data_IF_673667513069
#
_entry.id   IF_673667513069
#
_cell.length_a   1.000
_cell.length_b   1.000
_cell.length_c   1.000
_cell.angle_alpha   90.00
_cell.angle_beta   90.00
_cell.angle_gamma   90.00
#
_symmetry.space_group_name_H-M   'P 1'
#
loop_
_entity.id
_entity.type
_entity.pdbx_description
1 polymer ?
#
# COMPACT_ATOMS: atom_id res chain seq x y z
N UNK A 1 -15.23 18.58 -8.42
CA UNK A 1 -14.54 17.64 -8.69
C UNK A 1 -15.34 16.30 -9.63
N UNK A 2 -14.17 15.53 -10.53
CA UNK A 2 -14.84 14.87 -11.69
C UNK A 2 -15.60 13.62 -11.11
N UNK A 3 -16.53 13.10 -11.75
CA UNK A 3 -16.63 11.51 -11.30
C UNK A 3 -15.72 10.45 -12.22
N UNK A 4 -15.70 9.46 -11.53
CA UNK A 4 -15.30 7.81 -11.32
C UNK A 4 -15.03 7.42 -12.51
N UNK A 5 -14.01 7.35 -13.47
CA UNK A 5 -14.51 6.77 -15.18
C UNK A 5 -13.53 5.19 -14.89
N UNK A 6 -14.34 4.23 -15.58
CA UNK A 6 -14.17 3.04 -15.55
C UNK A 6 -13.58 2.64 -16.94
N UNK A 7 -11.94 2.28 -16.72
CA UNK A 7 -11.39 1.64 -18.14
C UNK A 7 -11.69 0.68 -18.56
N UNK A 8 -11.29 0.36 -19.40
CA UNK A 8 -11.63 -1.19 -20.65
C UNK A 8 -11.35 -2.61 -19.72
N UNK A 9 -10.02 -2.32 -18.96
CA UNK A 9 -9.28 -3.36 -18.22
C UNK A 9 -10.12 -3.55 -16.81
N UNK A 10 -10.98 -2.54 -16.22
CA UNK A 10 -11.45 -3.01 -14.97
C UNK A 10 -11.00 -1.73 -14.02
N UNK A 11 -9.91 -1.00 -14.12
CA UNK A 11 -9.74 -0.13 -13.23
C UNK A 11 -10.37 1.29 -13.24
N UNK A 12 -10.41 1.86 -12.47
CA UNK A 12 -11.08 2.86 -12.03
C UNK A 12 -10.09 3.59 -11.87
N UNK A 13 -10.34 5.08 -12.59
CA UNK A 13 -9.77 6.41 -12.27
C UNK A 13 -10.56 7.62 -11.87
N UNK A 14 -9.91 8.66 -11.33
CA UNK A 14 -10.59 9.92 -10.76
C UNK A 14 -9.69 10.77 -10.80
N UNK A 15 -10.10 11.75 -11.80
CA UNK A 15 -9.14 13.25 -11.60
C UNK A 15 -9.18 13.96 -10.53
N UNK A 16 -8.11 14.59 -10.21
CA UNK A 16 -8.18 15.71 -8.85
C UNK A 16 -7.09 17.24 -9.38
N UNK A 17 -7.74 17.99 -8.84
CA UNK A 17 -6.88 19.16 -9.50
C UNK A 17 -6.64 19.23 -8.01
N UNK A 18 -5.25 19.57 -7.71
CA UNK A 18 -4.94 20.24 -5.81
C UNK A 18 -4.43 21.48 -6.18
N UNK A 19 -4.44 22.83 -5.38
CA UNK A 19 -3.60 23.84 -5.47
C UNK A 19 -4.30 25.19 -6.41
N UNK A 20 -5.42 25.11 -6.41
CA UNK A 20 -6.55 25.90 -7.05
C UNK A 20 -5.89 26.23 -8.32
N UNK A 21 -6.07 27.84 -8.79
CA UNK A 21 -5.91 28.24 -10.40
C UNK A 21 -4.29 28.72 -10.43
N UNK A 22 -3.99 28.58 -11.67
CA UNK A 22 -2.62 28.76 -11.80
C UNK A 22 -1.05 28.15 -11.66
N UNK A 23 -0.22 28.49 -11.96
CA UNK A 23 1.12 27.93 -11.63
C UNK A 23 1.48 26.93 -10.60
N UNK A 24 0.71 26.84 -9.14
CA UNK A 24 0.69 25.97 -8.23
C UNK A 24 0.01 24.79 -8.36
N UNK A 25 -1.34 24.90 -9.47
CA UNK A 25 -1.96 23.79 -10.03
C UNK A 25 -1.25 22.51 -10.40
N UNK A 26 -1.62 21.36 -8.96
CA UNK A 26 -1.02 20.13 -9.41
C UNK A 26 -2.26 19.19 -10.19
N UNK A 27 -2.16 18.48 -11.26
CA UNK A 27 -3.06 17.16 -11.71
C UNK A 27 -2.55 16.21 -11.25
N UNK A 28 -3.60 15.32 -10.42
CA UNK A 28 -3.74 14.13 -10.15
C UNK A 28 -4.64 13.35 -10.81
N UNK A 29 -4.06 12.09 -10.90
CA UNK A 29 -4.89 11.27 -11.25
C UNK A 29 -5.01 9.71 -10.12
N UNK A 30 -6.38 9.70 -9.72
CA UNK A 30 -6.11 8.43 -8.68
C UNK A 30 -6.68 7.45 -9.13
N UNK A 31 -5.58 5.86 -8.83
CA UNK A 31 -6.03 5.19 -9.82
C UNK A 31 -6.42 3.86 -8.51
N UNK A 32 -7.55 3.01 -8.94
CA UNK A 32 -7.90 1.57 -8.19
C UNK A 32 -7.95 0.90 -9.20
N UNK A 33 -7.02 -0.23 -9.15
CA UNK A 33 -6.74 -1.45 -9.45
C UNK A 33 -7.58 -2.62 -8.93
N UNK A 34 -9.13 -3.25 -9.08
CA UNK A 34 -9.98 -4.71 -8.29
C UNK A 34 -9.12 -5.22 -8.00
N UNK A 35 -8.13 -5.61 -8.88
CA UNK A 35 -7.32 -7.02 -8.77
C UNK A 35 -6.41 -6.99 -7.92
N UNK A 36 -5.49 -5.46 -7.67
CA UNK A 36 -4.34 -5.55 -6.58
C UNK A 36 -5.27 -4.78 -5.07
N UNK A 37 -6.27 -4.49 -5.36
CA UNK A 37 -7.37 -3.83 -3.83
C UNK A 37 -7.73 -5.47 -3.35
N UNK A 38 -7.69 -6.84 -4.08
CA UNK A 38 -8.11 -8.09 -3.56
C UNK A 38 -6.72 -8.82 -3.11
N UNK A 39 -5.65 -8.17 -3.72
CA UNK A 39 -4.33 -9.01 -3.43
C UNK A 39 -3.27 -8.36 -2.38
N UNK A 40 -4.27 -6.69 -2.04
CA UNK A 40 -3.39 -6.22 -1.26
C UNK A 40 -4.33 -6.32 0.22
N UNK A 41 -5.52 -6.74 0.17
CA UNK A 41 -6.23 -6.64 1.03
C UNK A 41 -5.79 -8.07 1.72
N UNK A 42 -5.77 -9.54 0.79
CA UNK A 42 -5.33 -10.53 1.68
C UNK A 42 -4.15 -10.51 2.04
N UNK A 43 -2.92 -9.66 1.55
CA UNK A 43 -2.25 -9.55 2.13
C UNK A 43 -1.82 -9.20 3.61
N UNK A 44 -3.07 -7.97 3.23
CA UNK A 44 -3.24 -7.07 5.09
C UNK A 44 -3.86 -8.44 6.00
N UNK A 45 -4.67 -8.89 5.48
CA UNK A 45 -5.64 -10.21 6.42
C UNK A 45 -4.75 -10.71 6.84
N UNK A 46 -3.79 -11.16 6.22
CA UNK A 46 -2.26 -12.58 6.25
C UNK A 46 -1.47 -11.93 7.92
N UNK A 47 -1.10 -10.72 7.41
CA UNK A 47 -0.66 -9.84 8.58
C UNK A 47 -1.58 -10.11 9.64
N UNK A 48 -2.13 -9.34 9.72
CA UNK A 48 -3.30 -8.93 10.91
C UNK A 48 -3.29 -10.08 11.23
N UNK A 49 -3.87 -11.02 10.92
CA UNK A 49 -3.97 -12.48 11.68
C UNK A 49 -2.63 -12.85 12.29
N UNK A 50 -1.19 -12.59 12.12
CA UNK A 50 -0.27 -13.28 12.39
C UNK A 50 0.25 -12.02 13.64
N UNK A 51 -0.50 -10.89 13.80
CA UNK A 51 -0.40 -10.15 14.39
C UNK A 51 -1.47 -10.14 15.46
N UNK A 52 -2.34 -10.59 15.40
CA UNK A 52 -3.45 -11.10 16.43
C UNK A 52 -3.29 -12.34 17.23
N UNK A 53 -2.46 -13.36 16.28
CA UNK A 53 -1.86 -14.45 17.13
C UNK A 53 -0.89 -13.93 18.04
N UNK A 54 0.57 -13.42 17.60
CA UNK A 54 1.20 -12.80 18.50
C UNK A 54 0.98 -12.30 19.90
N UNK A 55 0.26 -11.33 19.65
CA UNK A 55 -0.39 -10.63 20.48
C UNK A 55 -1.16 -11.54 21.64
N UNK A 56 -2.27 -12.72 21.01
CA UNK A 56 -2.29 -13.39 22.10
C UNK A 56 -1.61 -14.24 22.54
N UNK A 57 -0.49 -15.10 22.17
CA UNK A 57 0.95 -15.57 22.53
C UNK A 57 1.32 -14.38 23.42
N UNK A 58 1.53 -13.55 23.64
CA UNK A 58 2.04 -12.45 24.58
C UNK A 58 0.71 -12.58 25.61
N UNK A 59 -0.15 -12.41 25.75
CA UNK A 59 -1.10 -12.34 26.62
C UNK A 59 -1.12 -13.86 27.39
N UNK A 60 -0.85 -14.58 26.85
CA UNK A 60 -0.80 -16.35 27.18
C UNK A 60 -0.12 -16.62 28.36
N UNK A 61 1.09 -15.58 28.38
CA UNK A 61 2.41 -15.50 29.20
C UNK A 61 2.52 -14.83 30.17
N UNK A 62 1.04 -14.24 30.56
CA UNK A 62 1.48 -12.81 31.45
C UNK A 62 2.17 -12.54 32.74
N UNK A 63 2.84 -14.54 32.96
CA UNK A 63 3.16 -14.70 34.31
C UNK A 63 4.74 -14.39 34.17
N UNK A 64 5.15 -14.13 32.66
CA UNK A 64 7.05 -14.15 32.59
C UNK A 64 7.05 -12.39 32.24
N UNK A 65 8.55 -12.20 32.12
CA UNK A 65 8.97 -10.88 31.73
C UNK A 65 8.77 -10.68 30.25
N UNK A 66 8.13 -10.29 29.40
CA UNK A 66 8.38 -10.00 27.63
C UNK A 66 8.20 -9.07 27.30
N UNK A 67 9.32 -8.09 28.00
CA UNK A 67 9.88 -7.48 27.71
C UNK A 67 10.75 -7.32 25.97
N UNK A 68 10.96 -8.14 26.15
CA UNK A 68 11.78 -8.54 24.73
C UNK A 68 11.11 -8.64 23.45
N UNK A 69 10.04 -9.42 24.13
CA UNK A 69 9.25 -9.96 22.62
C UNK A 69 7.92 -9.06 21.98
N UNK A 70 7.52 -8.22 23.34
CA UNK A 70 6.73 -7.40 22.91
C UNK A 70 8.27 -6.09 22.15
N UNK A 71 8.98 -5.96 22.77
CA UNK A 71 9.66 -4.98 22.02
C UNK A 71 10.02 -5.80 20.26
N UNK A 72 10.39 -6.64 20.12
CA UNK A 72 10.41 -6.95 18.81
C UNK A 72 9.36 -7.10 18.31
N UNK A 73 8.05 -7.17 18.51
CA UNK A 73 6.71 -7.16 18.05
C UNK A 73 6.55 -5.99 17.32
N UNK A 74 6.45 -4.79 18.52
CA UNK A 74 7.17 -3.20 18.43
C UNK A 74 7.84 -2.67 17.41
N UNK A 75 8.98 -3.48 17.35
CA UNK A 75 9.98 -2.98 16.10
C UNK A 75 10.07 -3.66 15.06
N UNK A 76 9.71 -4.55 14.93
CA UNK A 76 9.11 -5.17 13.50
C UNK A 76 9.02 -4.65 12.35
N UNK A 77 9.37 -4.51 11.49
CA UNK A 77 9.00 -3.61 10.27
C UNK A 77 7.46 -3.71 9.40
N UNK A 78 6.98 -5.04 9.40
CA UNK A 78 5.40 -5.18 9.00
C UNK A 78 4.91 -5.27 9.58
N UNK A 79 4.99 -6.02 11.00
CA UNK A 79 3.75 -6.07 12.06
C UNK A 79 3.87 -4.70 12.69
N UNK A 80 4.76 -4.21 13.46
CA UNK A 80 4.81 -3.01 14.52
C UNK A 80 3.97 -1.78 13.89
N UNK A 81 3.81 -2.12 12.45
CA UNK A 81 2.96 -0.74 12.24
C UNK A 81 1.49 -1.16 12.12
N UNK A 82 0.72 -2.25 12.47
CA UNK A 82 -0.26 -2.68 13.38
C UNK A 82 -0.40 -3.00 14.72
N UNK A 83 0.55 -2.62 15.63
CA UNK A 83 0.83 -2.36 16.80
C UNK A 83 0.23 -1.46 17.08
N UNK A 84 -0.35 -0.88 18.48
CA UNK A 84 -0.41 -0.24 19.27
C UNK A 84 -0.32 -0.22 20.81
N UNK A 85 0.40 0.61 21.86
CA UNK A 85 0.79 1.01 23.02
C UNK A 85 -0.22 1.28 24.05
N UNK A 86 -0.97 0.66 24.69
CA UNK A 86 -2.09 0.99 25.41
C UNK A 86 -1.28 1.80 27.01
N UNK A 87 -1.99 3.15 26.91
CA UNK A 87 -1.00 3.76 28.60
C UNK A 87 -0.76 3.06 29.73
N UNK A 88 -1.39 1.31 30.16
CA UNK A 88 -1.09 0.66 31.01
C UNK A 88 0.44 -0.07 30.03
N UNK A 89 0.83 -0.12 29.17
CA UNK A 89 2.55 -0.22 28.43
C UNK A 89 1.77 -1.58 27.38
N UNK A 90 1.04 -2.17 27.71
CA UNK A 90 0.04 -3.11 26.95
C UNK A 90 -0.21 -3.27 25.24
N UNK A 91 0.58 -4.01 24.61
CA UNK A 91 0.60 -3.74 23.25
C UNK A 91 -0.98 -4.51 22.70
N UNK A 92 -1.40 -3.65 21.81
CA UNK A 92 -3.33 -4.09 21.02
C UNK A 92 -2.83 -4.21 19.51
N UNK A 93 -3.71 -4.34 19.20
CA UNK A 93 -4.10 -4.42 17.44
C UNK A 93 -4.44 -3.14 17.14
N UNK A 94 -3.48 -2.46 16.36
CA UNK A 94 -3.80 -0.86 16.02
C UNK A 94 -4.92 -0.96 14.69
N UNK A 95 -6.50 -0.65 15.10
CA UNK A 95 -7.49 -0.94 14.17
C UNK A 95 -7.95 0.01 13.47
N UNK A 96 -7.21 1.74 13.76
CA UNK A 96 -7.12 2.98 12.82
C UNK A 96 -6.36 2.79 11.91
N UNK A 97 -5.35 2.23 12.10
CA UNK A 97 -4.28 1.59 11.11
C UNK A 97 -4.66 0.69 10.30
N UNK A 98 -5.06 -0.29 10.60
CA UNK A 98 -5.84 -0.78 9.36
C UNK A 98 -6.73 -0.49 8.53
N UNK A 99 -7.79 0.50 8.95
CA UNK A 99 -8.89 0.92 8.21
C UNK A 99 -8.14 1.77 7.42
N UNK A 100 -7.08 3.02 7.86
CA UNK A 100 -6.09 3.78 6.98
C UNK A 100 -5.71 2.88 5.63
N UNK A 101 -5.29 2.07 6.17
CA UNK A 101 -4.45 0.94 4.74
C UNK A 101 -5.28 0.40 4.10
N UNK A 102 -6.68 -0.18 4.24
CA UNK A 102 -7.87 -0.58 3.43
C UNK A 102 -8.33 0.81 2.33
N UNK A 103 -8.04 2.01 2.91
CA UNK A 103 -8.76 2.97 2.04
C UNK A 103 -7.70 3.19 0.78
N UNK A 104 -6.13 2.78 1.12
CA UNK A 104 -5.42 2.71 -0.17
C UNK A 104 -5.08 1.55 -1.03
N UNK A 105 -5.53 0.56 -0.19
CA UNK A 105 -5.44 -0.93 -1.43
C UNK A 105 -6.08 -1.03 -2.95
N UNK A 106 -4.58 -1.05 -3.65
CA UNK A 106 -4.82 -1.01 -5.08
C UNK A 106 -4.98 0.64 -5.57
N UNK A 107 -4.48 1.54 -4.71
CA UNK A 107 -4.70 2.77 -4.92
C UNK A 107 -3.36 3.39 -5.77
N UNK A 108 -2.96 4.00 -6.58
CA UNK A 108 -1.98 4.90 -6.41
C UNK A 108 -2.56 5.98 -7.13
N UNK A 109 -1.26 6.91 -7.18
CA UNK A 109 -1.64 8.39 -7.82
C UNK A 109 -0.51 8.56 -8.70
N UNK A 110 -0.86 8.74 -10.11
CA UNK A 110 0.10 9.67 -10.95
C UNK A 110 -0.07 10.88 -11.57
N UNK A 111 0.84 11.97 -11.76
CA UNK A 111 0.97 13.54 -11.49
C UNK A 111 1.09 13.63 -13.35
N UNK A 112 0.98 14.45 -13.60
CA UNK A 112 1.35 14.49 -15.15
C UNK A 112 1.12 16.19 -14.89
N UNK A 113 2.47 17.26 -15.72
CA UNK A 113 1.91 18.26 -15.88
C UNK A 113 1.64 18.91 -17.16
N UNK A 114 1.37 17.93 -18.37
CA UNK A 114 0.51 17.59 -19.36
C UNK A 114 -0.90 17.95 -19.23
N UNK A 115 -0.83 18.81 -19.79
CA UNK A 115 -2.41 19.16 -20.26
C UNK A 115 -3.03 18.45 -21.10
N UNK A 116 -2.64 18.42 -21.84
CA UNK A 116 -2.92 17.85 -23.35
C UNK A 116 -3.82 16.45 -23.32
N UNK A 117 -3.00 15.59 -22.11
CA UNK A 117 -2.78 14.39 -22.40
C UNK A 117 -4.33 14.00 -21.49
N UNK A 118 -5.25 12.96 -21.82
CA UNK A 118 -5.96 12.42 -20.84
C UNK A 118 -6.05 11.92 -19.58
N UNK A 119 -6.87 12.00 -18.69
CA UNK A 119 -6.38 11.19 -17.48
C UNK A 119 -6.23 9.70 -17.94
N UNK A 120 -7.22 8.98 -18.87
CA UNK A 120 -7.02 7.61 -19.44
C UNK A 120 -5.86 7.46 -20.17
N UNK A 121 -5.01 8.11 -21.15
CA UNK A 121 -3.86 8.18 -21.74
C UNK A 121 -3.10 8.05 -20.48
N UNK A 122 -3.31 8.99 -19.67
CA UNK A 122 -1.83 8.88 -18.70
C UNK A 122 -1.89 7.67 -17.81
N UNK A 123 -2.58 7.35 -17.21
CA UNK A 123 -2.78 6.31 -16.68
C UNK A 123 -2.70 4.86 -17.70
N UNK A 124 -2.47 4.73 -18.68
CA UNK A 124 -2.31 3.64 -19.63
C UNK A 124 -0.74 3.81 -20.42
N UNK A 125 -0.36 5.07 -20.26
CA UNK A 125 0.91 4.81 -20.33
C UNK A 125 2.07 4.71 -19.33
N UNK A 126 1.83 5.16 -17.65
CA UNK A 126 1.97 4.22 -16.84
C UNK A 126 1.73 3.22 -16.67
N UNK A 127 0.86 2.30 -17.12
CA UNK A 127 0.91 1.02 -16.88
C UNK A 127 1.68 0.35 -17.98
N UNK A 128 1.69 0.77 -19.42
CA UNK A 128 2.81 0.91 -19.72
C UNK A 128 4.65 0.73 -19.66
N UNK A 129 4.68 1.71 -18.98
CA UNK A 129 5.90 2.04 -18.06
C UNK A 129 6.58 0.96 -17.19
N UNK A 130 5.74 0.46 -16.22
CA UNK A 130 5.68 -0.86 -15.26
C UNK A 130 6.14 -1.69 -16.10
N UNK A 131 5.21 -2.28 -17.05
CA UNK A 131 6.13 -3.22 -17.89
C UNK A 131 7.14 -3.57 -18.22
N UNK A 132 7.50 -2.37 -18.59
CA UNK A 132 8.80 -1.74 -19.26
C UNK A 132 9.84 -2.06 -18.03
N UNK A 133 9.65 -1.67 -16.96
CA UNK A 133 10.29 -1.40 -15.95
C UNK A 133 10.11 -3.38 -15.11
N UNK A 134 9.48 -3.83 -14.83
CA UNK A 134 9.60 -5.42 -14.72
C UNK A 134 10.60 -6.40 -16.23
N UNK A 135 10.23 -5.74 -17.02
CA UNK A 135 10.78 -6.70 -18.03
C UNK A 135 12.42 -6.40 -17.76
N UNK A 136 12.57 -4.80 -17.83
CA UNK A 136 14.21 -4.52 -17.41
C UNK A 136 14.56 -5.30 -15.98
N UNK A 137 14.06 -5.53 -14.89
CA UNK A 137 13.69 -6.17 -13.34
C UNK A 137 14.25 -7.58 -14.00
N UNK A 138 13.25 -8.65 -14.44
CA UNK A 138 13.69 -9.85 -14.85
C UNK A 138 15.06 -9.98 -15.90
N UNK A 139 15.36 -9.00 -16.80
CA UNK A 139 16.19 -9.23 -17.33
C UNK A 139 17.71 -9.02 -16.92
N UNK A 140 17.67 -8.18 -15.89
CA UNK A 140 19.00 -7.96 -14.87
C UNK A 140 19.12 -8.93 -13.79
N UNK A 141 17.78 -9.92 -13.34
CA UNK A 141 17.85 -11.13 -12.54
C UNK A 141 18.37 -12.35 -13.00
N UNK A 142 18.18 -12.41 -14.69
CA UNK A 142 18.65 -13.43 -15.44
C UNK A 142 20.37 -13.38 -15.80
N UNK A 143 20.72 -11.78 -16.29
CA UNK A 143 22.05 -11.64 -16.23
C UNK A 143 22.99 -11.60 -14.47
N UNK A 144 22.25 -11.57 -13.17
CA UNK A 144 22.51 -11.89 -12.06
C UNK A 144 23.05 -13.75 -11.65
N UNK A 145 22.16 -14.73 -12.61
CA UNK A 145 22.29 -15.95 -12.33
C UNK A 145 23.76 -15.79 -13.51
N UNK A 146 24.96 -15.90 -13.09
CA UNK A 146 26.31 -15.96 -13.08
C UNK A 146 26.39 -17.63 -13.61
N UNK A 147 26.53 -18.49 -14.79
CA UNK A 147 26.83 -19.70 -14.56
C UNK A 147 27.66 -20.03 -13.73
N UNK A 148 28.23 -21.19 -13.41
CA UNK A 148 29.27 -21.84 -12.39
C UNK A 148 30.00 -22.31 -13.74
#
# INVERSE_FOLDING_TARGET
MSSPVLLRQGTEIKEVTVGGDGAKARRYVIVRNPEEVRRDKAKRDDIVAEVEWRLAELKNLADVPHEKAACALRSHHVYGRYVTQTPTGRLTLHREKIKTEELVDGKFLVSSSDDTLSAEDIVLGYKALWRVERAFRDLKHVLDIRPV
#
